data_IF_697685021831
#
_entry.id   IF_697685021831
#
_cell.length_a   1.000
_cell.length_b   1.000
_cell.length_c   1.000
_cell.angle_alpha   90.00
_cell.angle_beta   90.00
_cell.angle_gamma   90.00
#
_symmetry.space_group_name_H-M   'P 1'
#
loop_
_entity.id
_entity.type
_entity.pdbx_description
1 polymer ?
#
# COMPACT_ATOMS: atom_id res chain seq x y z
N UNK A 1 15.00 32.04 6.98
CA UNK A 1 14.06 31.31 6.87
C UNK A 1 15.40 30.17 7.30
N UNK A 2 15.04 29.24 8.96
CA UNK A 2 16.17 27.77 8.53
C UNK A 2 16.20 26.77 8.16
N UNK A 3 14.98 26.58 7.66
CA UNK A 3 15.07 25.22 6.46
C UNK A 3 14.39 25.56 5.62
N UNK A 4 15.04 24.36 4.48
CA UNK A 4 14.29 24.50 3.18
C UNK A 4 13.83 23.06 3.03
N UNK A 5 13.44 22.68 1.76
CA UNK A 5 13.21 21.35 1.60
C UNK A 5 14.79 20.38 1.12
N UNK A 6 15.68 21.29 0.53
CA UNK A 6 16.79 20.79 0.32
C UNK A 6 18.06 20.68 1.26
N UNK A 7 17.60 21.77 2.67
CA UNK A 7 18.17 21.24 3.76
C UNK A 7 17.81 19.82 4.85
N UNK A 8 16.40 19.33 4.33
CA UNK A 8 15.78 18.01 4.87
C UNK A 8 17.01 17.08 3.66
N UNK A 9 17.08 17.02 2.67
CA UNK A 9 17.71 16.01 1.66
C UNK A 9 19.21 15.53 2.08
N UNK A 10 19.76 16.76 2.49
CA UNK A 10 21.19 17.05 2.73
C UNK A 10 21.55 16.41 4.23
N UNK A 11 20.31 16.20 5.07
CA UNK A 11 20.38 15.60 6.61
C UNK A 11 20.99 14.07 6.85
N UNK A 12 22.09 14.20 6.85
CA UNK A 12 22.62 13.09 7.61
C UNK A 12 22.89 12.85 8.86
N UNK A 13 22.23 11.72 9.37
CA UNK A 13 22.19 11.60 10.78
C UNK A 13 23.50 10.77 11.17
N UNK A 14 24.39 10.85 12.32
CA UNK A 14 25.09 10.00 12.84
C UNK A 14 24.40 8.51 13.31
N UNK A 15 24.41 7.16 12.45
CA UNK A 15 24.75 5.99 13.54
C UNK A 15 25.47 5.63 14.72
N UNK A 16 24.40 5.14 15.77
CA UNK A 16 24.70 4.82 17.19
C UNK A 16 25.02 3.48 17.11
N UNK A 17 26.27 2.93 16.97
CA UNK A 17 26.26 1.10 17.09
C UNK A 17 26.11 0.69 18.55
N UNK A 18 26.22 1.46 19.58
CA UNK A 18 26.11 1.14 21.11
C UNK A 18 24.97 0.84 21.77
N UNK A 19 24.00 1.32 21.42
CA UNK A 19 22.78 2.12 21.60
C UNK A 19 21.35 1.51 20.30
N UNK A 20 20.09 1.08 21.46
CA UNK A 20 18.82 1.45 20.57
C UNK A 20 18.49 2.71 20.08
N UNK A 21 19.21 2.83 18.68
CA UNK A 21 18.98 4.00 17.62
C UNK A 21 17.62 4.18 16.85
N UNK A 22 17.03 5.10 15.88
CA UNK A 22 16.09 4.78 15.22
C UNK A 22 16.27 3.90 13.76
N UNK A 23 15.58 3.50 13.26
CA UNK A 23 16.04 2.59 12.12
C UNK A 23 15.96 3.48 11.09
N UNK A 24 17.35 3.35 10.06
CA UNK A 24 17.22 4.40 9.00
C UNK A 24 16.25 4.58 7.98
N UNK A 25 15.76 3.57 8.00
CA UNK A 25 14.98 3.42 6.79
C UNK A 25 13.74 4.05 6.55
N UNK A 26 12.99 3.86 8.36
CA UNK A 26 11.45 4.76 9.06
C UNK A 26 12.14 6.31 8.79
N UNK A 27 12.92 6.53 9.35
CA UNK A 27 13.56 7.83 9.41
C UNK A 27 13.90 8.30 7.90
N UNK A 28 14.38 7.80 6.68
CA UNK A 28 14.47 8.14 5.42
C UNK A 28 13.33 8.44 4.83
N UNK A 29 12.06 7.43 4.93
CA UNK A 29 10.77 7.55 4.74
C UNK A 29 9.89 8.28 5.28
N UNK A 30 10.16 9.10 6.41
CA UNK A 30 9.46 10.25 7.29
C UNK A 30 10.38 11.33 6.54
N UNK A 31 11.67 11.32 6.56
CA UNK A 31 12.26 12.53 6.14
C UNK A 31 11.54 12.61 4.31
N UNK A 32 11.36 11.52 4.21
CA UNK A 32 10.72 12.08 2.35
C UNK A 32 9.08 12.75 2.11
N UNK A 33 8.43 12.19 3.44
CA UNK A 33 7.25 12.63 3.35
C UNK A 33 7.11 14.30 4.07
N UNK A 34 8.27 14.18 4.96
CA UNK A 34 8.03 16.14 5.56
C UNK A 34 8.53 16.66 4.77
N UNK A 35 9.31 16.55 3.35
CA UNK A 35 9.80 17.26 2.45
C UNK A 35 8.87 17.20 1.49
N UNK A 36 8.04 16.27 1.15
CA UNK A 36 6.96 16.68 0.27
C UNK A 36 5.78 17.80 0.71
N UNK A 37 5.84 17.41 2.33
CA UNK A 37 4.78 18.43 2.79
C UNK A 37 5.46 19.90 2.86
N UNK A 38 6.81 20.15 3.44
CA UNK A 38 7.13 21.25 3.34
C UNK A 38 7.45 21.80 1.72
N UNK A 39 7.50 20.97 0.69
CA UNK A 39 7.35 21.90 -0.36
C UNK A 39 5.96 22.04 -0.79
N UNK A 40 5.08 21.61 -0.33
CA UNK A 40 3.57 21.78 -0.56
C UNK A 40 3.38 22.60 -0.08
N UNK A 41 3.30 23.07 1.63
CA UNK A 41 3.05 24.28 2.15
C UNK A 41 3.69 25.27 1.66
N UNK A 42 4.88 25.16 1.22
CA UNK A 42 5.50 26.80 1.04
C UNK A 42 5.01 26.91 -0.68
N UNK A 43 4.52 25.91 -1.72
CA UNK A 43 4.10 26.26 -3.12
C UNK A 43 2.56 26.38 -2.38
N UNK A 44 2.02 26.11 -1.34
CA UNK A 44 0.56 26.80 -0.85
C UNK A 44 0.84 28.00 -0.30
N UNK A 45 1.56 28.19 0.43
CA UNK A 45 2.25 29.96 1.01
C UNK A 45 2.46 31.02 0.01
N UNK A 46 3.05 30.65 -0.89
CA UNK A 46 3.50 31.15 -2.24
C UNK A 46 1.50 32.03 -2.55
N UNK A 47 1.31 30.62 -3.13
CA UNK A 47 -0.21 30.68 -4.34
C UNK A 47 -0.98 31.58 -2.87
N UNK A 48 -1.17 31.65 -1.56
CA UNK A 48 -1.95 32.40 -0.82
C UNK A 48 -1.16 33.85 -0.57
N UNK A 49 -0.10 34.01 -0.95
CA UNK A 49 0.25 35.32 -1.14
C UNK A 49 0.07 36.22 -2.20
N UNK A 50 0.41 35.03 -3.34
CA UNK A 50 -0.31 35.34 -4.67
C UNK A 50 -1.64 36.07 -4.84
N UNK A 51 -2.70 35.45 -3.99
CA UNK A 51 -3.98 35.56 -3.96
C UNK A 51 -4.30 36.85 -3.29
N UNK A 52 -3.56 36.54 -1.78
CA UNK A 52 -3.73 38.00 -1.28
C UNK A 52 -3.00 39.36 -1.64
N UNK A 53 -2.22 39.42 -2.96
CA UNK A 53 -1.38 40.34 -3.29
C UNK A 53 -2.30 40.15 -4.82
N UNK A 54 -2.86 39.51 -5.43
CA UNK A 54 -4.13 39.65 -6.35
C UNK A 54 -5.42 40.14 -5.60
N UNK A 55 -5.70 40.21 -4.60
CA UNK A 55 -6.89 40.65 -3.90
C UNK A 55 -6.59 42.12 -3.66
N UNK A 56 -5.25 42.46 -2.65
CA UNK A 56 -4.78 43.90 -2.47
C UNK A 56 -4.76 44.49 -3.93
N UNK A 57 -3.81 43.66 -4.65
CA UNK A 57 -4.11 44.74 -6.69
C UNK A 57 -5.34 44.55 -6.97
N UNK A 58 -5.99 43.73 -7.07
CA UNK A 58 -7.56 43.93 -7.27
C UNK A 58 -8.22 44.84 -6.83
N UNK A 59 -8.13 45.19 -5.47
CA UNK A 59 -8.71 46.06 -4.86
C UNK A 59 -8.10 47.88 -5.02
N UNK A 60 -7.00 47.66 -5.50
CA UNK A 60 -6.14 48.87 -6.13
C UNK A 60 -6.48 49.16 -7.33
N UNK A 61 -6.92 47.66 -8.43
CA UNK A 61 -6.92 47.96 -9.60
C UNK A 61 -8.33 47.51 -9.83
N UNK A 62 -9.45 47.67 -8.76
CA UNK A 62 -10.56 48.78 -9.20
C UNK A 62 -10.18 49.36 -10.05
N UNK A 63 -10.76 49.99 -10.78
CA UNK A 63 -10.33 51.05 -12.02
C UNK A 63 -9.40 52.54 -10.92
N UNK A 64 -8.79 53.29 -10.39
CA UNK A 64 -8.58 54.19 -9.87
C UNK A 64 -9.43 55.12 -11.13
N UNK A 65 -10.07 55.36 -10.44
CA UNK A 65 -11.10 56.58 -11.25
C UNK A 65 -9.95 57.79 -11.64
N UNK A 66 -9.40 57.23 -12.79
CA UNK A 66 -8.45 58.86 -13.35
C UNK A 66 -9.13 59.89 -14.18
N UNK A 67 -10.92 59.64 -13.85
CA UNK A 67 -12.04 61.01 -14.01
C UNK A 67 -11.80 61.17 -12.96
N UNK A 68 -11.49 61.01 -11.78
CA UNK A 68 -11.81 61.97 -10.23
C UNK A 68 -10.27 63.29 -10.47
N UNK A 69 -8.82 63.17 -11.25
CA UNK A 69 -7.98 64.40 -10.77
C UNK A 69 -7.94 65.31 -11.86
N UNK A 70 -9.05 65.48 -12.63
CA UNK A 70 -8.96 66.33 -14.12
C UNK A 70 -10.17 66.87 -13.88
N UNK A 71 -11.30 66.81 -13.19
CA UNK A 71 -12.51 67.81 -12.98
C UNK A 71 -12.89 68.87 -12.29
N UNK A 72 -11.01 69.41 -11.19
CA UNK A 72 -10.70 70.72 -10.72
C UNK A 72 -10.68 71.52 -11.33
N UNK A 73 -10.69 71.73 -13.14
CA UNK A 73 -10.27 72.78 -13.85
C UNK A 73 -11.84 72.74 -14.61
N UNK A 74 -13.23 72.84 -14.12
CA UNK A 74 -14.53 73.49 -14.58
C UNK A 74 -14.78 74.39 -13.96
N UNK A 75 -14.44 76.06 -14.45
CA UNK A 75 -15.95 77.12 -13.28
C UNK A 75 -17.58 77.09 -13.98
N UNK A 76 -17.51 76.85 -12.75
CA UNK A 76 -19.47 77.37 -12.39
C UNK A 76 -20.12 77.99 -13.60
N UNK A 77 -20.14 77.46 -15.00
CA UNK A 77 -21.26 78.50 -15.64
C UNK A 77 -22.87 77.85 -15.00
N UNK A 78 -22.97 78.75 -14.49
CA UNK A 78 -24.56 78.79 -14.15
C UNK A 78 -25.46 78.20 -15.34
N UNK A 79 -25.88 77.42 -15.49
CA UNK A 79 -26.90 77.15 -16.42
C UNK A 79 -28.18 76.41 -15.94
N UNK A 80 -29.11 76.93 -14.88
CA UNK A 80 -30.42 76.41 -14.45
C UNK A 80 -30.22 74.90 -14.64
N UNK A 81 -29.67 73.86 -14.08
CA UNK A 81 -30.42 72.96 -13.66
C UNK A 81 -32.20 72.81 -12.66
N UNK A 82 -33.09 72.68 -13.54
CA UNK A 82 -34.69 72.75 -12.27
C UNK A 82 -34.08 71.54 -11.52
N UNK A 83 -34.83 72.12 -10.19
CA UNK A 83 -34.69 71.14 -9.11
C UNK A 83 -35.40 69.82 -9.18
N UNK A 84 -35.98 69.95 -10.36
CA UNK A 84 -36.83 68.83 -11.09
C UNK A 84 -35.90 67.59 -11.28
N UNK A 85 -35.14 68.09 -12.29
CA UNK A 85 -34.08 67.23 -12.53
C UNK A 85 -32.94 66.66 -11.87
N UNK A 86 -32.48 66.65 -10.84
CA UNK A 86 -31.76 66.23 -9.87
C UNK A 86 -32.53 65.21 -8.89
N UNK A 87 -33.78 65.83 -8.93
CA UNK A 87 -34.52 64.55 -8.46
C UNK A 87 -35.02 63.33 -8.92
N UNK A 88 -35.06 63.80 -10.42
CA UNK A 88 -35.22 62.59 -11.82
C UNK A 88 -34.00 61.53 -11.57
N UNK A 89 -32.64 62.22 -11.35
CA UNK A 89 -31.54 62.03 -11.20
C UNK A 89 -31.09 60.88 -10.08
N UNK A 90 -31.59 61.02 -8.59
CA UNK A 90 -31.56 60.48 -7.63
C UNK A 90 -32.26 59.29 -7.75
N UNK A 91 -33.53 59.50 -8.34
CA UNK A 91 -34.70 58.45 -8.01
C UNK A 91 -34.45 57.19 -9.27
N UNK A 92 -33.73 57.36 -10.01
CA UNK A 92 -33.17 56.22 -11.28
C UNK A 92 -31.76 55.92 -10.46
N UNK A 93 -31.09 56.53 -10.28
CA UNK A 93 -29.62 56.09 -9.32
C UNK A 93 -30.28 55.22 -8.27
N UNK A 94 -31.12 55.83 -7.09
CA UNK A 94 -31.82 54.66 -6.47
C UNK A 94 -32.48 53.18 -6.77
N UNK A 95 -33.23 53.57 -7.97
CA UNK A 95 -33.79 52.30 -8.49
C UNK A 95 -32.47 51.74 -9.25
N UNK A 96 -31.52 52.11 -9.59
CA UNK A 96 -30.60 51.26 -10.06
C UNK A 96 -30.01 50.87 -8.83
N UNK A 97 -29.22 51.08 -7.74
CA UNK A 97 -28.81 50.43 -6.79
C UNK A 97 -29.50 49.57 -5.96
N UNK A 98 -31.21 49.54 -6.03
CA UNK A 98 -31.81 48.83 -5.72
C UNK A 98 -31.93 47.50 -6.53
N UNK A 99 -31.90 47.57 -7.77
CA UNK A 99 -31.97 46.38 -8.44
C UNK A 99 -30.18 46.02 -8.91
N UNK A 100 -29.38 46.79 -9.01
CA UNK A 100 -28.01 45.92 -8.52
C UNK A 100 -27.90 45.06 -7.21
N UNK A 101 -28.61 45.39 -6.01
CA UNK A 101 -28.63 44.82 -4.52
C UNK A 101 -29.49 43.48 -4.62
N UNK A 102 -31.12 43.45 -5.49
CA UNK A 102 -31.59 42.13 -5.95
C UNK A 102 -30.87 41.14 -6.58
N UNK A 103 -30.19 41.77 -7.54
CA UNK A 103 -29.05 40.82 -8.57
C UNK A 103 -28.28 40.46 -7.74
N UNK A 104 -27.17 41.04 -7.01
CA UNK A 104 -26.46 40.88 -6.06
C UNK A 104 -26.69 39.12 -5.17
N UNK A 105 -28.38 39.68 -4.77
CA UNK A 105 -29.29 39.02 -3.66
C UNK A 105 -29.27 37.40 -4.17
N UNK A 106 -29.68 37.61 -5.51
CA UNK A 106 -30.26 36.42 -6.31
C UNK A 106 -29.26 35.62 -6.70
N UNK A 107 -27.90 36.53 -6.89
CA UNK A 107 -26.50 35.33 -7.28
C UNK A 107 -25.82 34.87 -5.94
N UNK A 108 -25.91 35.48 -5.23
CA UNK A 108 -25.32 34.89 -3.67
C UNK A 108 -26.19 33.79 -3.18
N UNK A 109 -28.14 33.98 -3.51
CA UNK A 109 -28.86 32.56 -2.93
C UNK A 109 -28.82 31.59 -4.28
N UNK A 110 -28.24 31.68 -5.16
CA UNK A 110 -27.78 30.57 -6.34
C UNK A 110 -26.38 29.95 -5.89
N UNK A 111 -25.92 30.87 -5.42
CA UNK A 111 -24.15 30.00 -4.78
C UNK A 111 -24.24 29.56 -4.00
N UNK A 112 -25.20 30.12 -2.63
CA UNK A 112 -25.18 29.11 -1.81
C UNK A 112 -25.76 28.10 -2.33
N UNK A 113 -27.15 27.58 -2.99
CA UNK A 113 -27.75 26.49 -3.42
C UNK A 113 -26.78 25.57 -3.86
N UNK A 114 -26.04 25.86 -4.65
CA UNK A 114 -24.68 24.71 -5.73
C UNK A 114 -24.15 24.13 -5.19
N UNK A 115 -23.42 25.48 -3.93
CA UNK A 115 -22.89 24.90 -2.92
C UNK A 115 -23.09 24.35 -1.80
N UNK A 116 -24.39 24.24 -1.63
CA UNK A 116 -25.12 23.00 -0.61
C UNK A 116 -25.25 21.74 -1.35
N UNK A 117 -25.62 21.70 -2.86
CA UNK A 117 -26.36 20.51 -3.26
C UNK A 117 -24.16 19.78 -3.50
N UNK A 118 -23.81 21.05 -3.99
CA UNK A 118 -22.05 20.16 -3.89
C UNK A 118 -21.40 19.63 -2.96
N UNK A 119 -21.78 20.36 -1.78
CA UNK A 119 -21.54 19.37 -0.08
C UNK A 119 -22.32 18.35 0.05
N UNK A 120 -23.14 18.39 -0.55
CA UNK A 120 -24.28 16.93 -0.19
C UNK A 120 -23.63 15.96 -1.32
N UNK A 121 -23.52 16.09 -2.34
CA UNK A 121 -22.75 15.19 -3.20
C UNK A 121 -21.36 14.59 -2.50
N UNK A 122 -20.64 15.33 -2.60
CA UNK A 122 -19.35 15.13 -1.58
C UNK A 122 -19.39 14.20 -0.79
N UNK A 123 -20.51 14.62 0.55
CA UNK A 123 -20.44 13.86 1.75
C UNK A 123 -21.26 12.55 0.93
N UNK A 124 -21.89 12.52 -0.18
CA UNK A 124 -22.73 10.92 -0.26
C UNK A 124 -21.68 10.01 -1.15
N UNK A 125 -21.08 11.06 -1.97
CA UNK A 125 -19.44 9.74 -2.56
C UNK A 125 -18.46 9.54 -1.36
N UNK A 126 -18.24 10.81 -0.65
CA UNK A 126 -17.39 10.28 0.93
C UNK A 126 -18.20 8.72 1.77
N UNK A 127 -19.12 9.22 2.12
CA UNK A 127 -19.61 8.02 2.59
C UNK A 127 -20.17 6.58 1.76
N UNK A 128 -20.13 6.68 0.48
CA UNK A 128 -20.11 5.35 -0.38
C UNK A 128 -19.11 5.09 -0.19
N UNK A 129 -17.92 5.82 -0.78
CA UNK A 129 -16.41 5.65 -0.53
C UNK A 129 -16.18 4.42 0.87
N UNK A 130 -16.61 5.29 1.63
CA UNK A 130 -16.09 4.81 3.02
C UNK A 130 -16.62 3.13 3.50
N UNK A 131 -18.36 3.01 3.06
CA UNK A 131 -19.22 1.94 2.89
C UNK A 131 -18.39 0.55 2.30
N UNK A 132 -17.70 1.35 0.90
CA UNK A 132 -16.78 0.08 0.16
C UNK A 132 -15.71 0.18 0.71
N UNK A 133 -14.92 0.69 1.23
CA UNK A 133 -13.94 0.16 1.73
C UNK A 133 -13.66 -1.02 3.09
N UNK A 134 -15.20 -0.38 3.73
CA UNK A 134 -15.27 -1.47 5.01
C UNK A 134 -16.22 -2.74 4.23
N UNK A 135 -16.59 -3.11 3.74
CA UNK A 135 -17.37 -3.78 2.67
C UNK A 135 -15.72 -4.57 2.03
N UNK A 136 -15.02 -4.01 1.68
CA UNK A 136 -13.96 -4.74 0.91
C UNK A 136 -12.83 -5.39 2.17
N UNK A 137 -12.30 -4.73 3.19
CA UNK A 137 -11.98 -4.63 4.08
C UNK A 137 -12.35 -6.07 4.63
N UNK A 138 -13.69 -6.34 5.06
CA UNK A 138 -14.56 -7.27 5.52
C UNK A 138 -14.11 -8.56 4.71
N UNK A 139 -14.57 -8.31 3.93
CA UNK A 139 -14.26 -9.66 2.51
C UNK A 139 -12.99 -9.92 2.74
N UNK A 140 -11.94 -9.13 2.57
CA UNK A 140 -10.65 -9.58 2.55
C UNK A 140 -9.96 -10.47 4.13
N UNK A 141 -10.60 -9.58 5.37
CA UNK A 141 -10.57 -10.47 6.39
C UNK A 141 -11.20 -11.95 6.51
N UNK A 142 -12.66 -11.64 5.94
CA UNK A 142 -13.21 -13.37 6.12
C UNK A 142 -12.09 -14.35 5.10
N UNK A 143 -11.38 -13.99 3.45
CA UNK A 143 -10.72 -14.66 3.15
C UNK A 143 -9.64 -15.11 3.68
N UNK A 144 -9.57 -14.38 4.35
CA UNK A 144 -7.80 -14.57 5.29
C UNK A 144 -8.27 -15.64 6.39
N UNK A 145 -9.07 -15.41 7.23
CA UNK A 145 -9.75 -16.66 7.86
C UNK A 145 -9.84 -17.50 7.12
N UNK A 146 -10.45 -17.68 6.26
CA UNK A 146 -10.64 -19.22 5.38
C UNK A 146 -9.58 -19.33 4.74
N UNK A 147 -8.65 -18.71 4.63
CA UNK A 147 -7.29 -19.14 4.44
C UNK A 147 -6.38 -19.79 5.29
N UNK A 148 -6.48 -19.52 6.17
CA UNK A 148 -6.13 -19.99 7.63
C UNK A 148 -6.46 -21.37 8.57
N UNK A 149 -7.55 -20.71 8.27
CA UNK A 149 -8.55 -22.12 8.56
C UNK A 149 -8.36 -23.88 7.68
N UNK A 150 -7.99 -23.25 6.43
CA UNK A 150 -7.89 -24.46 5.66
C UNK A 150 -6.72 -24.86 5.43
N UNK A 151 -5.26 -23.75 5.89
CA UNK A 151 -4.29 -24.20 6.14
C UNK A 151 -3.78 -25.13 8.02
N UNK A 152 -4.77 -24.37 9.02
CA UNK A 152 -4.99 -25.02 9.77
C UNK A 152 -5.30 -26.65 10.18
N UNK A 153 -6.10 -26.99 9.25
CA UNK A 153 -6.65 -28.14 8.60
C UNK A 153 -5.71 -28.91 8.22
N UNK A 154 -4.84 -28.38 6.82
CA UNK A 154 -3.96 -29.10 6.48
C UNK A 154 -3.11 -29.58 7.33
N UNK A 155 -2.34 -28.61 8.16
CA UNK A 155 -1.06 -29.23 9.11
C UNK A 155 -1.55 -30.07 10.35
N UNK A 156 -3.19 -30.00 10.34
CA UNK A 156 -3.28 -31.37 11.53
C UNK A 156 -3.37 -32.34 10.76
N UNK A 157 -3.58 -32.34 9.54
CA UNK A 157 -3.81 -33.64 8.93
C UNK A 157 -2.71 -33.98 8.65
N UNK A 158 -1.41 -33.43 8.11
CA UNK A 158 -0.19 -33.79 7.92
C UNK A 158 0.49 -34.03 9.37
N UNK A 159 0.07 -33.30 10.45
CA UNK A 159 0.70 -33.89 11.86
C UNK A 159 0.21 -35.92 12.34
N UNK A 160 -1.17 -36.07 11.83
CA UNK A 160 -1.80 -36.83 12.17
C UNK A 160 -1.08 -37.97 11.10
N UNK A 161 -0.73 -38.01 9.80
CA UNK A 161 -0.21 -38.41 8.84
C UNK A 161 1.28 -39.09 9.55
N UNK A 162 1.77 -37.96 9.71
CA UNK A 162 3.23 -38.00 10.14
C UNK A 162 3.37 -39.45 11.94
N UNK A 163 2.10 -38.87 12.29
CA UNK A 163 2.26 -39.47 13.66
C UNK A 163 1.31 -41.32 13.32
N UNK A 164 0.61 -41.20 12.38
CA UNK A 164 0.64 -42.98 11.79
C UNK A 164 1.62 -43.24 10.79
N UNK A 165 2.26 -42.62 10.53
CA UNK A 165 3.75 -43.40 9.62
C UNK A 165 4.65 -43.22 10.75
N UNK A 166 5.43 -42.95 11.54
CA UNK A 166 5.90 -43.22 12.89
C UNK A 166 5.34 -44.27 13.50
N UNK A 167 4.50 -44.13 14.23
CA UNK A 167 4.16 -45.63 14.64
C UNK A 167 3.97 -47.10 13.72
N UNK A 168 3.43 -47.18 12.41
CA UNK A 168 3.91 -47.63 11.73
C UNK A 168 5.33 -48.32 11.59
N UNK A 169 6.31 -47.26 11.10
CA UNK A 169 7.80 -47.47 10.92
C UNK A 169 8.17 -47.91 12.36
N UNK A 170 7.65 -47.69 13.29
CA UNK A 170 8.42 -48.30 14.56
C UNK A 170 7.57 -49.97 14.49
N UNK A 171 6.75 -50.36 14.36
CA UNK A 171 6.05 -51.57 14.39
C UNK A 171 7.16 -52.49 13.50
N UNK A 172 7.20 -51.42 12.14
CA UNK A 172 7.86 -52.18 11.32
C UNK A 172 9.33 -52.63 11.94
N UNK A 173 9.94 -51.28 12.05
CA UNK A 173 11.55 -51.27 12.61
C UNK A 173 11.90 -52.64 14.23
N UNK A 174 10.59 -53.11 14.81
CA UNK A 174 10.54 -53.80 16.00
C UNK A 174 10.16 -54.69 15.41
N UNK A 175 9.36 -55.44 14.50
CA UNK A 175 9.06 -56.68 13.84
C UNK A 175 10.57 -57.00 12.94
N UNK A 176 11.23 -56.15 12.04
CA UNK A 176 12.34 -56.73 11.97
C UNK A 176 13.75 -56.66 12.69
N UNK A 177 13.78 -56.53 13.71
CA UNK A 177 14.58 -56.30 14.58
C UNK A 177 14.22 -57.78 15.50
N UNK A 178 13.48 -58.02 15.83
CA UNK A 178 12.72 -59.74 16.78
C UNK A 178 13.09 -60.44 15.21
N UNK A 179 13.09 -60.68 14.54
CA UNK A 179 13.23 -61.45 13.34
C UNK A 179 14.53 -62.05 13.02
N UNK A 180 15.56 -60.55 13.00
CA UNK A 180 16.78 -60.65 13.31
C UNK A 180 17.16 -61.62 14.35
N UNK A 181 16.89 -60.90 15.81
CA UNK A 181 16.89 -61.47 16.63
C UNK A 181 16.74 -63.35 17.09
N UNK A 182 15.71 -63.47 16.02
CA UNK A 182 15.65 -64.83 16.18
C UNK A 182 16.05 -65.65 15.25
N UNK A 183 16.37 -64.96 13.81
CA UNK A 183 17.14 -66.42 13.49
C UNK A 183 18.55 -66.53 13.94
N UNK A 184 19.38 -65.27 14.55
CA UNK A 184 20.53 -65.69 15.35
C UNK A 184 20.84 -66.42 16.35
N UNK A 185 19.01 -66.35 17.34
CA UNK A 185 19.27 -67.36 18.52
C UNK A 185 19.33 -68.68 17.84
N UNK A 186 17.92 -69.00 16.57
CA UNK A 186 18.10 -70.61 15.68
C UNK A 186 19.77 -70.55 15.55
N UNK A 187 20.51 -69.96 14.97
CA UNK A 187 21.76 -70.07 14.34
C UNK A 187 22.32 -70.81 15.66
N UNK A 188 22.09 -70.00 16.90
CA UNK A 188 23.40 -70.35 18.39
C UNK A 188 22.55 -71.55 18.79
N UNK A 189 21.78 -72.06 18.13
CA UNK A 189 20.88 -73.56 18.99
C UNK A 189 22.04 -74.64 17.81
N UNK A 190 21.89 -74.46 16.68
CA UNK A 190 22.53 -75.05 15.94
C UNK A 190 24.14 -75.33 16.20
N UNK A 191 24.91 -74.40 16.46
CA UNK A 191 26.25 -73.95 16.76
C UNK A 191 26.42 -74.66 17.86
N UNK A 192 25.60 -74.87 18.66
CA UNK A 192 25.57 -75.53 20.08
C UNK A 192 25.17 -76.77 20.14
N UNK A 193 24.43 -77.51 19.17
CA UNK A 193 24.27 -79.15 18.73
C UNK A 193 25.16 -79.62 18.67
N UNK A 194 26.69 -78.94 18.18
CA UNK A 194 27.69 -80.17 18.15
C UNK A 194 29.01 -79.90 18.76
N UNK A 195 29.38 -80.57 19.16
CA UNK A 195 30.77 -80.49 19.86
C UNK A 195 30.78 -81.88 20.56
N UNK A 196 31.17 -83.38 19.66
CA UNK A 196 32.29 -84.04 20.50
C UNK A 196 33.68 -83.53 19.38
N UNK A 197 34.78 -83.52 20.22
CA UNK A 197 35.99 -82.88 19.73
C UNK A 197 36.75 -83.98 18.71
N UNK A 198 37.37 -83.47 18.12
CA UNK A 198 38.85 -83.86 17.73
C UNK A 198 39.10 -83.66 15.64
N UNK A 199 40.50 -82.51 15.66
CA UNK A 199 40.77 -82.24 14.49
C UNK A 199 40.77 -83.17 13.43
N UNK A 200 40.90 -81.87 12.18
CA UNK A 200 41.67 -82.82 10.83
C UNK A 200 41.80 -81.60 9.76
N UNK A 201 42.53 -81.50 8.98
CA UNK A 201 42.31 -80.09 7.97
C UNK A 201 41.83 -80.57 6.40
N UNK A 202 41.85 -80.08 6.14
CA UNK A 202 41.10 -80.77 4.54
C UNK A 202 40.30 -79.25 3.54
N UNK A 203 40.54 -78.51 3.23
CA UNK A 203 40.37 -77.74 1.89
C UNK A 203 39.50 -77.65 1.29
N UNK A 204 38.46 -76.37 1.00
CA UNK A 204 38.11 -76.35 -0.31
C UNK A 204 36.92 -77.06 -0.82
N UNK A 205 35.48 -76.70 -0.91
CA UNK A 205 34.71 -75.86 -1.96
C UNK A 205 33.73 -75.34 -1.81
N UNK A 206 33.55 -74.96 -3.22
CA UNK A 206 32.82 -73.47 -3.40
C UNK A 206 31.79 -73.91 -4.63
N UNK A 207 30.19 -73.73 -3.30
CA UNK A 207 29.04 -73.52 -3.75
C UNK A 207 27.65 -72.60 -3.56
N UNK A 208 27.33 -71.53 -4.28
CA UNK A 208 26.87 -70.94 -3.96
C UNK A 208 25.16 -71.18 -4.14
N UNK A 209 24.14 -71.07 -3.20
CA UNK A 209 23.10 -69.90 -3.28
C UNK A 209 22.24 -69.55 -1.70
N UNK A 210 22.71 -68.46 -1.62
CA UNK A 210 21.71 -67.93 -0.95
C UNK A 210 21.47 -66.27 -1.01
N UNK A 211 20.36 -66.28 -1.74
CA UNK A 211 19.90 -65.00 -2.33
C UNK A 211 19.76 -64.03 -1.00
N UNK A 212 20.67 -63.09 -0.52
CA UNK A 212 21.00 -62.14 -0.04
C UNK A 212 19.75 -61.52 -0.44
N UNK A 213 18.51 -61.00 -0.16
CA UNK A 213 17.74 -59.72 -0.79
C UNK A 213 18.40 -58.89 0.36
N UNK A 214 19.06 -57.82 -0.22
CA UNK A 214 19.79 -56.82 0.29
C UNK A 214 18.35 -55.93 0.50
N UNK A 215 18.01 -56.27 1.62
CA UNK A 215 16.93 -54.93 2.15
C UNK A 215 17.60 -53.57 2.09
N UNK A 216 17.57 -52.39 1.11
CA UNK A 216 17.61 -51.11 0.76
C UNK A 216 16.46 -50.40 1.62
N UNK A 217 16.30 -49.72 2.53
CA UNK A 217 15.07 -49.23 2.74
C UNK A 217 15.25 -48.13 1.84
N UNK A 218 14.42 -47.90 0.53
CA UNK A 218 14.13 -46.88 0.06
C UNK A 218 12.78 -46.28 1.09
N UNK A 219 13.41 -44.97 1.52
CA UNK A 219 12.06 -44.21 2.21
C UNK A 219 11.68 -43.54 1.22
N UNK A 220 9.95 -43.66 1.45
CA UNK A 220 9.17 -42.99 0.42
C UNK A 220 10.15 -41.19 0.36
N UNK A 221 10.26 -41.32 -0.67
CA UNK A 221 10.72 -39.84 -1.21
C UNK A 221 9.21 -39.27 -0.97
N UNK A 222 9.46 -38.64 0.36
CA UNK A 222 8.39 -37.33 0.48
C UNK A 222 8.64 -36.66 -0.33
N UNK A 223 7.83 -36.24 -1.44
CA UNK A 223 7.33 -35.46 -2.19
C UNK A 223 7.29 -34.18 -0.96
N UNK A 224 7.82 -33.28 -1.32
CA UNK A 224 7.93 -32.22 -0.44
C UNK A 224 7.19 -31.17 -1.15
N UNK A 225 5.80 -31.15 -1.20
CA UNK A 225 5.31 -29.56 -1.01
C UNK A 225 5.49 -28.23 -0.81
N UNK A 226 6.99 -28.46 -0.12
CA UNK A 226 7.72 -26.90 0.09
C UNK A 226 8.91 -27.04 -0.80
N UNK A 227 8.72 -26.61 -1.83
CA UNK A 227 9.62 -26.13 -2.62
C UNK A 227 9.28 -25.80 -3.91
N UNK A 228 8.49 -24.64 -3.64
CA UNK A 228 7.74 -22.97 -4.58
C UNK A 228 7.74 -21.97 -3.41
N UNK A 229 8.88 -21.31 -3.20
CA UNK A 229 9.32 -20.53 -2.33
C UNK A 229 10.69 -19.89 -2.27
N UNK A 230 11.74 -19.96 -2.99
CA UNK A 230 12.70 -19.18 -3.63
C UNK A 230 12.03 -18.17 -4.93
N UNK A 231 12.29 -16.80 -4.40
CA UNK A 231 11.66 -15.73 -5.43
C UNK A 231 12.28 -15.62 -6.24
N UNK A 232 11.14 -15.86 -7.33
CA UNK A 232 11.53 -15.10 -9.01
C UNK A 232 10.00 -14.56 -9.18
N UNK A 233 10.63 -13.23 -9.84
CA UNK A 233 10.25 -11.73 -10.30
C UNK A 233 8.60 -11.99 -10.03
N UNK A 234 7.76 -10.89 -9.82
CA UNK A 234 6.49 -10.67 -10.36
C UNK A 234 6.28 -10.74 -11.80
N UNK A 235 6.14 -11.11 -12.68
CA UNK A 235 5.72 -10.66 -14.05
C UNK A 235 4.66 -9.31 -14.06
N UNK A 236 5.87 -8.57 -15.16
CA UNK A 236 5.49 -7.33 -15.57
C UNK A 236 4.45 -7.17 -16.06
N UNK A 237 3.57 -6.60 -15.24
CA UNK A 237 2.19 -5.82 -15.60
C UNK A 237 2.34 -4.71 -16.91
N UNK A 238 1.82 -4.58 -17.51
CA UNK A 238 1.86 -3.66 -18.44
C UNK A 238 2.38 -2.71 -18.40
N UNK A 239 3.57 -1.93 -18.12
CA UNK A 239 4.43 -0.94 -18.05
C UNK A 239 3.51 0.14 -18.65
N UNK A 240 3.63 1.86 -17.81
CA UNK A 240 2.39 2.43 -18.10
C UNK A 240 2.77 2.69 -19.27
N UNK A 241 1.48 2.96 -20.14
CA UNK A 241 1.43 3.37 -21.72
C UNK A 241 1.86 4.98 -21.23
N UNK A 242 2.91 5.30 -21.58
CA UNK A 242 3.12 6.58 -21.67
C UNK A 242 2.73 7.07 -23.14
N UNK A 243 1.51 7.95 -22.78
CA UNK A 243 0.58 8.51 -23.75
C UNK A 243 1.19 9.19 -24.57
N UNK A 244 1.64 8.97 -25.84
CA UNK A 244 2.38 9.63 -27.16
C UNK A 244 1.72 11.24 -26.47
N UNK A 245 3.01 12.22 -26.40
CA UNK A 245 2.83 13.72 -26.11
C UNK A 245 2.09 13.94 -27.81
N UNK A 246 1.22 14.71 -27.28
CA UNK A 246 0.30 15.28 -29.37
C UNK A 246 1.67 15.90 -29.34
N UNK A 247 2.23 15.61 -30.41
CA UNK A 247 2.80 16.40 -31.33
C UNK A 247 2.11 17.10 -32.38
N UNK A 248 1.14 18.33 -31.56
CA UNK A 248 0.24 19.02 -32.25
C UNK A 248 -0.05 20.49 -31.89
N UNK A 249 0.43 21.54 -31.56
CA UNK A 249 0.37 23.06 -32.05
C UNK A 249 1.90 23.46 -31.88
N UNK A 250 2.49 23.32 -33.00
CA UNK A 250 3.27 24.52 -33.49
C UNK A 250 3.41 24.56 -35.10
N UNK A 251 2.33 25.05 -35.52
CA UNK A 251 1.80 25.93 -36.66
C UNK A 251 0.67 26.70 -36.06
N UNK A 252 0.85 27.89 -35.47
CA UNK A 252 0.17 29.49 -36.14
C UNK A 252 0.69 30.63 -34.68
#
# INVERSE_FOLDING_TARGET
MPLTPADIRRKEFSTVRLRQGYDEKEVDAFLDQVQTELARLLAENEQLRSTVGQRAAGTETAPAVDTAANAAGATPGEGAATPDAAVRMLTLAQRTADETVAEARQEADRLLADSRVAAEDLQRSSQARADELDQRTAARRQELLSELERDREGLQRSIEQLRAFEREYRSRLAAYLQERLRDLANNSVDDSADQPAAAGAGSTERGAKGAAAGFVPTGPTASNPAAAGAGEAPPEGPGPVYAPMDQRTRQQ
#
